data_IF_977130749693
#
_entry.id   IF_977130749693
#
_cell.length_a   1.000
_cell.length_b   1.000
_cell.length_c   1.000
_cell.angle_alpha   90.00
_cell.angle_beta   90.00
_cell.angle_gamma   90.00
#
_symmetry.space_group_name_H-M   'P 1'
#
loop_
_entity.id
_entity.type
_entity.pdbx_description
1 polymer ?
#
# COMPACT_ATOMS: atom_id res chain seq x y z
N UNK A 1 14.89 -9.64 -7.63
CA UNK A 1 13.62 -10.12 -8.45
C UNK A 1 12.81 -8.76 -8.19
N UNK A 2 11.97 -8.84 -9.40
CA UNK A 2 11.12 -7.47 -9.42
C UNK A 2 9.63 -8.18 -9.37
N UNK A 3 8.30 -7.17 -9.27
CA UNK A 3 7.56 -8.08 -8.80
C UNK A 3 6.28 -6.90 -10.11
N UNK A 4 5.35 -7.33 -10.60
CA UNK A 4 4.31 -7.20 -11.07
C UNK A 4 3.44 -6.47 -10.08
N UNK A 5 3.23 -5.21 -10.03
CA UNK A 5 2.58 -4.59 -9.07
C UNK A 5 0.82 -4.41 -9.98
N UNK A 6 0.11 -4.45 -9.31
CA UNK A 6 -1.71 -4.46 -9.56
C UNK A 6 -2.43 -4.11 -8.50
N UNK A 7 -2.77 -2.69 -9.33
CA UNK A 7 -3.61 -1.32 -8.34
C UNK A 7 -5.40 -2.43 -8.37
N UNK A 8 -5.92 -2.34 -7.23
CA UNK A 8 -7.38 -2.60 -7.51
C UNK A 8 -8.14 -1.38 -7.67
N UNK A 9 -9.38 -1.78 -8.62
CA UNK A 9 -9.93 -0.66 -8.61
C UNK A 9 -10.45 0.41 -7.46
N UNK A 10 -10.66 -0.16 -6.36
CA UNK A 10 -10.50 0.72 -5.02
C UNK A 10 -9.63 1.62 -4.83
N UNK A 11 -8.33 1.06 -5.02
CA UNK A 11 -7.00 1.42 -4.90
C UNK A 11 -7.05 2.63 -5.77
N UNK A 12 -7.45 2.39 -7.06
CA UNK A 12 -7.16 3.83 -8.02
C UNK A 12 -8.09 4.63 -7.57
N UNK A 13 -9.27 4.44 -7.04
CA UNK A 13 -10.23 5.35 -6.55
C UNK A 13 -9.55 6.39 -5.11
N UNK A 14 -9.22 5.53 -4.65
CA UNK A 14 -8.15 6.18 -3.47
C UNK A 14 -7.36 6.74 -3.84
N UNK A 15 -6.59 6.79 -4.88
CA UNK A 15 -5.47 7.21 -5.43
C UNK A 15 -5.64 8.53 -6.04
N UNK A 16 -7.19 8.76 -6.31
CA UNK A 16 -7.81 9.69 -6.94
C UNK A 16 -7.79 10.92 -5.08
N UNK A 17 -8.62 10.24 -4.16
CA UNK A 17 -8.40 11.11 -3.47
C UNK A 17 -7.38 12.11 -2.75
N UNK A 18 -6.30 11.13 -2.10
CA UNK A 18 -4.88 11.65 -1.90
C UNK A 18 -4.48 12.70 -2.74
N UNK A 19 -4.74 12.34 -4.17
CA UNK A 19 -4.33 13.59 -5.20
C UNK A 19 -4.86 14.82 -4.82
N UNK A 20 -6.29 14.34 -4.86
CA UNK A 20 -7.12 15.70 -4.38
C UNK A 20 -6.98 16.71 -2.95
N UNK A 21 -6.01 15.35 -1.98
CA UNK A 21 -6.17 16.16 -0.64
C UNK A 21 -4.58 16.64 -0.97
N UNK A 22 -4.11 16.79 -2.28
CA UNK A 22 -2.76 17.44 -2.08
C UNK A 22 -1.54 16.55 -1.11
N UNK A 23 -1.63 15.32 -1.19
CA UNK A 23 -0.62 14.47 -0.97
C UNK A 23 0.73 14.26 -1.44
N UNK A 24 1.51 14.22 -1.30
CA UNK A 24 2.78 13.95 -2.01
C UNK A 24 3.22 12.71 -2.90
N UNK A 25 2.26 12.40 -3.89
CA UNK A 25 2.19 11.20 -4.57
C UNK A 25 3.85 10.75 -4.60
N UNK A 26 4.78 11.34 -4.41
CA UNK A 26 5.98 10.60 -4.80
C UNK A 26 6.69 9.87 -3.93
N UNK A 27 6.55 10.09 -2.55
CA UNK A 27 6.63 9.61 -1.69
C UNK A 27 6.05 7.95 -1.82
N UNK A 28 4.59 8.11 -1.83
CA UNK A 28 3.94 6.57 -2.01
C UNK A 28 5.01 5.84 -3.90
N UNK A 29 5.14 6.35 -4.66
CA UNK A 29 5.82 5.88 -5.19
C UNK A 29 7.47 5.13 -4.92
N UNK A 30 8.18 5.91 -4.14
CA UNK A 30 9.33 5.27 -3.64
C UNK A 30 8.74 4.17 -2.91
N UNK A 31 7.57 4.34 -2.01
CA UNK A 31 7.37 2.56 -1.89
C UNK A 31 6.91 1.83 -2.61
N UNK A 32 6.18 2.16 -3.57
CA UNK A 32 6.09 0.76 -4.39
C UNK A 32 7.55 0.46 -5.62
N UNK A 33 8.40 1.49 -5.62
CA UNK A 33 9.58 0.70 -6.27
C UNK A 33 9.91 0.27 -5.28
N UNK A 34 10.03 0.77 -4.15
CA UNK A 34 11.38 -0.91 -3.26
C UNK A 34 10.66 -2.27 -3.17
N UNK A 35 9.32 -2.11 -3.11
CA UNK A 35 8.13 -3.25 -3.35
C UNK A 35 8.21 -3.90 -4.40
N UNK A 36 7.93 -3.16 -5.57
CA UNK A 36 8.54 -4.14 -7.11
C UNK A 36 9.65 -4.67 -7.01
N UNK A 37 10.88 -3.91 -6.61
CA UNK A 37 11.90 -4.33 -7.15
C UNK A 37 12.22 -5.57 -5.80
N UNK A 38 11.40 -6.13 -5.19
CA UNK A 38 11.82 -7.16 -3.85
C UNK A 38 12.33 -6.55 -2.74
N UNK A 39 12.74 -5.18 -2.70
CA UNK A 39 13.75 -5.04 -1.16
C UNK A 39 12.21 -4.92 0.03
N UNK A 40 12.79 -5.47 1.44
CA UNK A 40 12.76 -4.83 2.54
C UNK A 40 11.99 -3.58 2.48
N UNK A 41 10.94 -3.40 2.96
CA UNK A 41 10.59 -2.16 3.24
C UNK A 41 11.35 -1.69 4.80
N UNK A 42 12.53 -0.56 4.70
CA UNK A 42 13.12 0.67 5.68
C UNK A 42 11.96 0.71 7.04
N UNK A 43 12.21 0.23 8.36
CA UNK A 43 12.09 -0.04 9.51
C UNK A 43 10.24 1.61 9.31
N UNK A 44 11.12 2.55 9.13
CA UNK A 44 10.53 3.90 9.12
C UNK A 44 9.10 3.50 8.39
N UNK A 45 8.47 2.50 7.75
CA UNK A 45 7.69 2.41 7.16
C UNK A 45 6.71 1.46 8.12
N UNK A 46 7.18 0.96 9.12
CA UNK A 46 6.15 -0.06 10.05
C UNK A 46 5.72 -0.80 9.26
N UNK A 47 5.71 -1.79 8.04
CA UNK A 47 5.43 -2.55 7.29
C UNK A 47 5.03 -3.95 8.38
N UNK A 48 3.46 -4.34 8.60
CA UNK A 48 3.37 -5.58 9.30
C UNK A 48 2.19 -5.99 8.72
N UNK A 49 1.42 -6.95 8.93
CA UNK A 49 0.63 -7.86 8.65
C UNK A 49 -0.45 -7.48 9.01
N UNK A 50 -1.46 -7.92 8.57
CA UNK A 50 -3.05 -7.67 9.29
C UNK A 50 -3.75 -8.81 9.67
N UNK A 51 -4.81 -8.13 10.03
CA UNK A 51 -5.83 -9.29 10.59
C UNK A 51 -7.42 -8.70 10.00
N UNK A 52 -8.60 -10.07 10.19
CA UNK A 52 -9.78 -9.24 10.47
C UNK A 52 -9.83 -9.49 8.36
N UNK A 53 -10.60 -8.26 8.18
CA UNK A 53 -11.30 -7.99 6.46
C UNK A 53 -10.03 -7.71 5.44
N UNK A 54 -8.76 -7.07 6.48
CA UNK A 54 -7.56 -7.29 5.74
C UNK A 54 -6.36 -8.50 5.70
N UNK A 55 -7.03 -9.55 5.96
CA UNK A 55 -6.27 -10.89 6.28
C UNK A 55 -5.84 -11.46 5.51
N UNK A 56 -3.99 -11.54 5.42
CA UNK A 56 -3.46 -12.08 4.16
C UNK A 56 -2.54 -11.19 3.97
N UNK A 57 -3.29 -9.52 4.05
CA UNK A 57 -2.68 -8.08 3.46
C UNK A 57 -1.71 -7.99 4.05
N UNK A 58 -0.98 -6.53 4.08
CA UNK A 58 0.23 -6.29 4.29
C UNK A 58 -0.01 -4.96 4.78
N UNK A 59 0.20 -3.98 5.58
CA UNK A 59 0.15 -2.25 5.70
C UNK A 59 1.13 -1.68 6.06
N UNK A 60 2.13 -1.11 4.88
CA UNK A 60 2.73 0.25 5.99
C UNK A 60 2.58 1.12 5.50
N UNK A 61 3.71 2.49 6.74
CA UNK A 61 3.01 3.65 6.72
C UNK A 61 4.17 4.43 5.69
N UNK A 62 3.33 5.07 4.84
CA UNK A 62 3.76 5.87 3.90
C UNK A 62 4.16 7.41 4.93
N UNK A 63 3.37 7.87 5.82
CA UNK A 63 3.33 8.85 6.30
C UNK A 63 2.55 8.21 8.01
N UNK A 64 2.53 8.81 9.26
CA UNK A 64 1.90 8.49 9.84
C UNK A 64 0.48 8.29 9.79
N UNK A 65 -0.12 9.00 9.23
CA UNK A 65 -1.75 8.93 8.70
C UNK A 65 -1.61 8.58 7.36
N UNK A 66 -1.12 8.07 6.80
CA UNK A 66 -1.50 7.78 5.29
C UNK A 66 -0.59 6.60 5.45
N UNK A 67 -1.24 5.37 4.64
CA UNK A 67 -1.11 3.91 4.81
C UNK A 67 -1.64 3.13 3.27
N UNK A 68 -0.85 2.37 3.31
CA UNK A 68 -0.81 1.55 2.23
C UNK A 68 -1.47 0.23 2.17
N UNK A 69 -1.89 -0.82 1.87
CA UNK A 69 -2.57 -1.96 2.04
C UNK A 69 -2.19 -2.56 1.21
N UNK A 70 -1.69 -3.66 0.42
CA UNK A 70 -1.03 -4.74 -0.26
C UNK A 70 -1.40 -6.19 -0.12
N UNK A 71 -1.10 -6.96 -0.83
CA UNK A 71 -1.26 -8.71 -0.48
C UNK A 71 0.33 -9.06 -1.70
N UNK A 72 0.57 -9.80 -1.55
CA UNK A 72 1.40 -10.79 -2.58
C UNK A 72 0.62 -11.91 -3.10
N UNK A 73 0.69 -12.04 -4.15
CA UNK A 73 0.27 -13.55 -4.71
C UNK A 73 1.32 -14.47 -4.34
N UNK A 74 0.44 -15.76 -4.29
CA UNK A 74 1.01 -16.97 -3.67
C UNK A 74 2.07 -17.76 -4.14
N UNK A 75 1.92 -17.65 -5.76
CA UNK A 75 2.63 -18.16 -6.62
C UNK A 75 3.00 -17.77 -8.01
N UNK A 76 2.84 -16.54 -8.01
CA UNK A 76 3.18 -15.33 -8.56
C UNK A 76 3.97 -13.73 -8.17
N UNK A 77 4.81 -13.74 -8.87
CA UNK A 77 5.67 -11.83 -8.65
C UNK A 77 4.58 -11.28 -9.16
N UNK A 78 3.56 -11.12 -8.32
CA UNK A 78 2.61 -9.66 -8.55
C UNK A 78 2.18 -9.85 -6.83
N UNK A 79 2.14 -8.67 -6.46
CA UNK A 79 1.81 -7.72 -5.54
C UNK A 79 0.43 -7.05 -5.85
N UNK A 80 -0.38 -7.04 -5.18
CA UNK A 80 -1.93 -6.61 -5.26
C UNK A 80 -2.21 -5.39 -4.37
N UNK A 81 -2.14 -4.03 -5.15
CA UNK A 81 -2.00 -2.73 -4.22
C UNK A 81 -3.55 -3.06 -3.66
N UNK A 82 -4.12 -2.98 -2.70
CA UNK A 82 -5.26 -2.83 -2.45
C UNK A 82 -6.47 -2.20 -1.70
N UNK A 83 -5.23 -1.27 -1.00
CA UNK A 83 -6.05 0.33 -0.29
C UNK A 83 -5.20 0.98 0.09
N UNK A 84 -4.82 2.43 -0.26
CA UNK A 84 -4.68 3.71 0.17
C UNK A 84 -5.41 4.59 0.89
N UNK A 85 -4.56 5.36 1.70
CA UNK A 85 -5.60 6.12 2.41
C UNK A 85 -5.07 6.14 3.95
N UNK A 86 -6.33 7.73 5.05
CA UNK A 86 -5.78 7.47 6.49
C UNK A 86 -5.75 6.53 6.99
N UNK A 87 -6.15 6.26 8.22
CA UNK A 87 -6.68 5.35 9.13
C UNK A 87 -8.25 5.45 9.29
N UNK A 88 -9.05 6.24 9.28
CA UNK A 88 -10.54 6.64 9.37
C UNK A 88 -10.50 6.24 7.63
N UNK A 89 -10.10 6.67 6.52
CA UNK A 89 -10.74 6.38 5.55
C UNK A 89 -10.98 4.54 4.82
N UNK A 90 -9.96 3.73 5.61
CA UNK A 90 -9.69 2.03 5.37
C UNK A 90 -10.33 1.67 6.60
N UNK A 91 -10.56 1.84 7.59
CA UNK A 91 -10.71 1.17 8.95
C UNK A 91 -12.29 2.03 9.42
N UNK A 92 -12.50 3.14 8.96
CA UNK A 92 -13.81 3.70 9.46
C UNK A 92 -14.11 3.77 11.07
N UNK A 93 -12.80 4.19 11.07
CA UNK A 93 -12.79 4.61 12.88
C UNK A 93 -13.72 6.09 13.26
#
# INVERSE_FOLDING_TARGET
MTYNLRPTTQFKKDLKLCKKRGYDIDLLTEVLKLLENGNQLPEKYFDHPLSGIFKNCRECHILSDWLLIYEYSDNNLIIYLTRTGTHSDLFKL
#
